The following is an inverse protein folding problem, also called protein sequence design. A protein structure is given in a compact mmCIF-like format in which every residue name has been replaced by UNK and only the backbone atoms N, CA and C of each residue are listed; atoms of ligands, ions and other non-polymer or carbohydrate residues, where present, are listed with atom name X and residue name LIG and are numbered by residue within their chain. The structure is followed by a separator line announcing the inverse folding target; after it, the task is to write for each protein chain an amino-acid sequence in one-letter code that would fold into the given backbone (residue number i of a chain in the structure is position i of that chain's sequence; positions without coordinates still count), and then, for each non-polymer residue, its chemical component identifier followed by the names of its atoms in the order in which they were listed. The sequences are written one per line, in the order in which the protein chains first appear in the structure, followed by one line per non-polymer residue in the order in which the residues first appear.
data_IF_294568061028
#
_entry.id   IF_294568061028
#
_cell.length_a   1.000
_cell.length_b   1.000
_cell.length_c   1.000
_cell.angle_alpha   90.00
_cell.angle_beta   90.00
_cell.angle_gamma   90.00
#
_symmetry.space_group_name_H-M   'P 1'
#
loop_
_entity.id
_entity.type
_entity.pdbx_description
1 polymer ?
#
# COMPACT_ATOMS: atom_id res chain seq x y z
N UNK A 1 2.03 -27.00 12.65
CA UNK A 1 0.78 -26.57 13.57
C UNK A 1 0.27 -25.45 12.20
N UNK A 2 -0.65 -25.39 11.24
CA UNK A 2 -0.89 -24.18 10.29
C UNK A 2 -1.74 -22.99 11.51
N UNK A 3 -0.49 -21.55 11.81
CA UNK A 3 -1.52 -21.23 12.38
C UNK A 3 -2.13 -20.02 11.46
N UNK A 4 -3.26 -20.23 11.75
CA UNK A 4 -4.21 -19.23 10.89
C UNK A 4 -3.61 -17.59 10.76
N UNK A 5 -3.73 -17.15 9.70
CA UNK A 5 -3.41 -15.97 9.63
C UNK A 5 -4.42 -14.54 10.09
N UNK A 6 -3.64 -13.98 11.23
CA UNK A 6 -4.65 -12.76 11.95
C UNK A 6 -4.05 -11.61 11.41
N UNK A 7 -5.49 -10.77 11.21
CA UNK A 7 -4.86 -9.37 10.90
C UNK A 7 -5.31 -8.39 11.33
N UNK A 8 -4.68 -7.25 12.40
CA UNK A 8 -5.13 -6.43 12.86
C UNK A 8 -5.33 -5.62 11.99
N UNK A 9 -6.81 -4.62 12.44
CA UNK A 9 -7.51 -3.58 11.65
C UNK A 9 -7.89 -2.22 12.48
N UNK A 10 -6.99 -1.51 12.15
CA UNK A 10 -7.26 0.20 12.91
C UNK A 10 -8.78 0.82 12.49
N UNK A 11 -9.83 0.29 13.25
CA UNK A 11 -10.92 0.10 13.15
C UNK A 11 -11.43 1.79 13.29
N UNK A 12 -10.60 2.56 13.77
CA UNK A 12 -11.38 3.64 13.94
C UNK A 12 -10.66 4.92 12.93
N UNK A 13 -9.86 4.24 12.22
CA UNK A 13 -9.00 5.12 10.99
C UNK A 13 -9.57 5.20 9.84
N UNK A 14 -9.56 6.33 9.73
CA UNK A 14 -10.04 6.94 7.81
C UNK A 14 -11.12 7.92 8.50
N UNK A 15 -11.90 8.44 7.07
CA UNK A 15 -12.96 9.42 7.53
C UNK A 15 -13.71 9.16 7.68
N UNK A 16 -14.47 7.81 7.87
CA UNK A 16 -15.30 7.15 7.92
C UNK A 16 -15.16 5.86 9.50
N UNK A 17 -14.14 5.73 9.32
CA UNK A 17 -13.79 4.48 10.93
C UNK A 17 -14.63 3.16 10.46
N UNK A 18 -15.13 2.96 11.81
CA UNK A 18 -15.75 1.68 11.65
C UNK A 18 -16.59 1.08 10.81
N UNK A 19 -17.43 2.06 10.69
CA UNK A 19 -18.46 2.37 9.50
C UNK A 19 -18.22 1.66 8.41
N UNK A 20 -17.06 1.75 7.87
CA UNK A 20 -16.49 1.34 6.64
C UNK A 20 -15.19 0.10 6.94
N UNK A 21 -14.98 -0.20 7.92
CA UNK A 21 -13.78 -0.87 7.91
C UNK A 21 -14.69 -2.51 8.80
N UNK A 22 -15.56 -2.23 9.73
CA UNK A 22 -16.60 -3.93 9.72
C UNK A 22 -17.00 -4.21 8.92
N UNK A 23 -17.76 -3.80 7.83
CA UNK A 23 -18.17 -4.14 6.86
C UNK A 23 -17.12 -4.47 5.58
N UNK A 24 -16.25 -4.08 5.70
CA UNK A 24 -15.27 -4.52 4.87
C UNK A 24 -14.42 -6.25 5.51
N UNK A 25 -14.23 -5.45 6.93
CA UNK A 25 -13.58 -6.80 7.85
C UNK A 25 -14.69 -8.14 7.19
N UNK A 26 -16.04 -8.20 8.10
CA UNK A 26 -17.01 -9.02 7.80
C UNK A 26 -16.67 -9.67 6.30
N UNK A 27 -16.55 -8.97 5.33
CA UNK A 27 -17.08 -9.43 3.42
C UNK A 27 -15.86 -10.55 3.47
N UNK A 28 -14.07 -9.59 3.99
CA UNK A 28 -13.09 -10.49 4.26
C UNK A 28 -12.70 -11.74 4.74
N UNK A 29 -13.43 -12.31 5.84
CA UNK A 29 -13.85 -13.27 6.99
C UNK A 29 -14.56 -14.04 5.68
N UNK A 30 -15.51 -13.88 5.33
CA UNK A 30 -16.68 -14.59 4.56
C UNK A 30 -15.77 -15.36 3.27
N UNK A 31 -15.05 -14.62 2.54
CA UNK A 31 -13.98 -14.42 2.03
C UNK A 31 -12.62 -15.52 2.01
N UNK A 32 -12.07 -15.05 3.14
CA UNK A 32 -11.00 -16.01 3.30
C UNK A 32 -11.53 -17.31 4.85
N UNK A 33 -11.93 -18.23 5.14
CA UNK A 33 -12.21 -19.28 6.28
C UNK A 33 -10.92 -19.27 7.12
N UNK A 34 -9.72 -19.03 6.65
CA UNK A 34 -8.50 -19.40 7.59
C UNK A 34 -7.90 -17.97 8.05
N UNK A 35 -8.32 -16.82 7.80
CA UNK A 35 -8.20 -15.42 8.13
C UNK A 35 -8.71 -15.30 9.53
N UNK A 36 -8.37 -14.77 10.47
CA UNK A 36 -8.97 -14.08 11.82
C UNK A 36 -8.69 -12.73 11.65
N UNK A 37 -9.63 -11.68 12.19
CA UNK A 37 -9.47 -10.40 12.48
C UNK A 37 -9.35 -9.84 13.44
N UNK A 38 -8.64 -9.20 13.86
CA UNK A 38 -8.58 -8.24 15.12
C UNK A 38 -9.20 -6.85 15.02
N UNK A 39 -10.17 -6.45 14.87
CA UNK A 39 -10.90 -4.95 15.23
C UNK A 39 -10.70 -4.24 16.41
N UNK A 40 -9.43 -3.49 15.94
CA UNK A 40 -9.18 -2.28 16.85
C UNK A 40 -9.90 -0.77 16.99
N UNK A 41 -10.38 -0.69 18.13
CA UNK A 41 -10.76 0.72 18.48
C UNK A 41 -12.06 0.61 19.60
N UNK A 42 -13.08 1.56 19.30
CA UNK A 42 -14.29 1.74 20.86
C UNK A 42 -14.70 0.44 20.11
N UNK A 43 -15.12 -0.08 21.35
CA UNK A 43 -15.89 -1.50 21.74
C UNK A 43 -16.78 -1.44 21.43
N UNK A 44 -17.68 -0.14 21.29
CA UNK A 44 -19.19 0.03 21.72
C UNK A 44 -19.74 -0.08 20.57
N UNK A 45 -18.51 0.86 19.83
CA UNK A 45 -18.62 1.42 18.38
C UNK A 45 -18.82 0.20 17.17
N UNK A 46 -17.51 -0.71 17.56
CA UNK A 46 -17.06 -1.81 16.79
C UNK A 46 -18.33 -2.71 17.14
N UNK A 47 -19.01 -3.38 17.73
CA UNK A 47 -19.83 -4.17 18.37
C UNK A 47 -21.38 -3.76 17.66
N UNK A 48 -21.53 -2.27 18.03
CA UNK A 48 -22.54 -1.75 17.20
C UNK A 48 -22.44 -2.02 15.15
N UNK A 49 -20.85 -1.70 14.72
CA UNK A 49 -21.39 -2.18 13.55
C UNK A 49 -21.28 -3.37 13.26
N UNK A 50 -20.83 -4.74 13.63
CA UNK A 50 -20.97 -5.90 13.72
C UNK A 50 -22.17 -6.31 13.47
N UNK A 51 -23.34 -6.17 14.87
CA UNK A 51 -24.48 -6.34 15.10
C UNK A 51 -25.77 -5.88 13.59
N UNK A 52 -25.23 -4.72 13.21
CA UNK A 52 -25.45 -4.30 11.87
C UNK A 52 -25.50 -4.85 10.49
N UNK A 53 -23.99 -5.70 10.71
CA UNK A 53 -23.45 -6.34 9.34
C UNK A 53 -24.16 -7.77 9.60
N UNK A 54 -25.12 -8.10 10.79
CA UNK A 54 -25.39 -9.62 11.44
C UNK A 54 -24.46 -10.20 10.95
N UNK A 55 -22.82 -9.76 12.29
CA UNK A 55 -21.62 -10.87 11.80
C UNK A 55 -21.52 -10.61 13.31
N UNK A 56 -22.52 -10.17 14.11
CA UNK A 56 -22.49 -10.49 15.78
C UNK A 56 -21.82 -12.44 16.16
N UNK A 57 -20.87 -12.41 17.01
CA UNK A 57 -20.43 -13.71 17.04
C UNK A 57 -19.89 -14.47 16.05
N UNK A 58 -19.11 -13.93 14.84
CA UNK A 58 -19.02 -14.90 14.19
C UNK A 58 -17.03 -14.88 14.94
N UNK A 59 -16.84 -15.60 14.84
CA UNK A 59 -15.62 -16.76 15.68
C UNK A 59 -14.18 -15.95 14.67
N UNK A 60 -13.89 -15.29 13.77
CA UNK A 60 -13.35 -14.89 12.90
C UNK A 60 -13.50 -13.60 13.15
N UNK A 61 -14.06 -12.91 14.23
CA UNK A 61 -13.98 -11.30 13.80
C UNK A 61 -13.86 -11.37 15.82
N UNK A 62 -12.65 -10.85 16.15
CA UNK A 62 -12.16 -10.47 17.15
C UNK A 62 -11.96 -8.85 17.36
N UNK A 63 -12.73 -8.41 18.61
CA UNK A 63 -12.52 -6.92 18.76
C UNK A 63 -11.71 -6.20 20.57
N UNK A 64 -10.93 -5.71 19.89
CA UNK A 64 -9.68 -5.22 20.96
C UNK A 64 -9.80 -3.95 21.00
N UNK A 65 -10.43 -3.24 22.69
CA UNK A 65 -10.41 -1.95 22.60
C UNK A 65 -9.40 -1.04 22.50
N UNK A 66 -9.48 0.45 22.29
CA UNK A 66 -8.18 1.15 22.32
C UNK A 66 -9.15 2.31 22.69
N UNK A 67 -9.07 2.78 23.80
CA UNK A 67 -9.37 4.25 24.56
C UNK A 67 -9.34 5.60 23.67
N UNK A 68 -8.24 5.96 22.55
CA UNK A 68 -7.77 6.79 21.87
C UNK A 68 -8.03 6.26 20.21
N UNK A 69 -7.96 7.71 19.73
CA UNK A 69 -8.28 8.09 18.03
C UNK A 69 -6.95 8.66 17.33
N UNK A 70 -6.16 8.75 16.66
CA UNK A 70 -5.37 9.49 15.99
C UNK A 70 -6.29 10.37 15.17
N UNK A 71 -6.60 11.55 14.95
CA UNK A 71 -7.50 12.22 13.94
C UNK A 71 -6.53 12.86 12.92
N UNK A 72 -7.50 12.75 11.43
CA UNK A 72 -6.68 12.99 10.52
C UNK A 72 -5.58 14.19 10.02
N UNK A 73 -5.90 15.06 11.14
CA UNK A 73 -5.31 16.17 10.80
C UNK A 73 -4.10 16.58 11.88
N UNK A 74 -4.17 15.37 12.92
CA UNK A 74 -3.42 15.08 14.14
C UNK A 74 -1.70 14.95 13.23
N UNK A 75 -0.76 15.78 14.45
CA UNK A 75 0.54 15.92 13.37
C UNK A 75 1.05 14.29 14.09
N UNK A 76 1.72 13.61 13.64
CA UNK A 76 2.33 12.37 13.84
C UNK A 76 3.14 12.51 15.04
N UNK A 77 4.12 13.36 15.41
CA UNK A 77 4.88 13.09 16.54
C UNK A 77 4.34 13.32 17.39
N UNK A 78 2.86 14.38 17.31
CA UNK A 78 2.21 14.41 18.35
C UNK A 78 1.41 13.25 18.91
N UNK A 79 0.87 12.21 18.02
CA UNK A 79 0.52 10.82 17.97
C UNK A 79 1.02 9.97 18.41
N UNK A 80 2.34 10.32 18.02
CA UNK A 80 3.65 8.73 18.17
C UNK A 80 4.02 9.23 20.12
N UNK A 81 4.04 10.61 20.09
CA UNK A 81 4.09 10.64 22.11
C UNK A 81 3.35 10.13 22.80
N UNK A 82 1.86 10.93 22.53
CA UNK A 82 0.63 11.12 23.48
C UNK A 82 -0.25 10.03 23.15
N UNK A 83 -0.66 9.16 21.91
CA UNK A 83 -1.96 8.13 21.45
C UNK A 83 -1.48 6.64 21.79
N UNK A 84 -0.87 6.41 22.85
CA UNK A 84 -0.16 5.14 23.27
C UNK A 84 -1.30 4.06 23.28
N UNK A 85 -2.52 4.44 23.83
CA UNK A 85 -3.68 3.70 23.81
C UNK A 85 -4.72 3.67 22.05
N UNK A 86 -4.13 4.49 21.44
CA UNK A 86 -4.40 5.00 19.95
C UNK A 86 -4.85 3.82 19.60
N UNK A 87 -6.08 3.17 18.93
CA UNK A 87 -6.50 2.50 17.67
C UNK A 87 -5.53 1.94 16.93
N UNK A 88 -5.15 2.86 15.96
CA UNK A 88 -4.00 2.63 15.57
C UNK A 88 -2.76 1.87 15.86
N UNK A 89 -2.20 2.65 17.00
CA UNK A 89 -0.73 2.10 17.91
C UNK A 89 -1.36 0.81 18.86
N UNK A 90 -2.38 0.26 18.56
CA UNK A 90 -2.53 -0.85 19.71
C UNK A 90 -2.73 -2.03 18.91
N UNK A 91 -3.42 -1.92 17.51
CA UNK A 91 -3.04 -2.57 16.35
C UNK A 91 -1.84 -2.81 15.76
N UNK A 92 -0.87 -2.01 16.18
CA UNK A 92 0.71 -2.06 15.86
C UNK A 92 1.37 -3.25 16.91
N UNK A 93 0.37 -3.03 17.64
CA UNK A 93 0.89 -3.01 19.16
C UNK A 93 0.77 -5.57 19.01
N UNK A 94 -0.46 -5.29 18.26
CA UNK A 94 -0.76 -6.71 18.30
C UNK A 94 0.23 -7.55 17.10
N UNK A 95 0.85 -7.18 16.36
CA UNK A 95 2.11 -7.29 15.85
C UNK A 95 3.32 -8.01 16.81
N UNK A 96 3.34 -6.71 17.30
CA UNK A 96 5.07 -6.63 18.03
C UNK A 96 4.36 -7.89 19.03
N UNK A 97 3.46 -8.21 19.72
CA UNK A 97 3.36 -9.01 20.72
C UNK A 97 2.72 -10.57 20.17
N UNK A 98 3.11 -10.58 18.41
CA UNK A 98 3.13 -11.73 18.27
C UNK A 98 1.37 -12.12 18.07
N UNK A 99 0.28 -11.40 18.28
CA UNK A 99 -0.71 -11.88 17.80
C UNK A 99 -1.32 -11.52 17.07
N UNK A 100 -1.47 -10.48 15.72
CA UNK A 100 -1.20 -10.41 13.88
C UNK A 100 -0.15 -10.86 13.40
N UNK A 101 -0.23 -10.77 12.54
CA UNK A 101 0.66 -11.47 11.30
C UNK A 101 0.72 -9.86 10.15
N UNK A 102 -0.48 -8.70 10.14
CA UNK A 102 -0.26 -7.47 9.88
C UNK A 102 -1.38 -6.48 10.25
N UNK A 103 -1.37 -5.28 9.86
CA UNK A 103 -1.98 -4.26 10.19
C UNK A 103 -2.22 -3.74 9.02
N UNK A 104 -3.62 -2.95 9.09
CA UNK A 104 -4.60 -2.08 7.88
C UNK A 104 -4.98 -1.35 8.62
N UNK A 105 -4.59 0.00 8.27
CA UNK A 105 -5.08 1.05 8.58
C UNK A 105 -5.18 2.10 7.62
N UNK A 106 -6.36 2.93 7.65
CA UNK A 106 -6.84 4.04 6.78
C UNK A 106 -6.90 5.27 7.32
N UNK A 107 -5.92 5.34 8.59
CA UNK A 107 -5.88 6.43 10.07
C UNK A 107 -4.52 7.27 9.07
N UNK A 108 -3.78 8.44 9.56
CA UNK A 108 -3.03 9.68 9.32
C UNK A 108 -1.82 8.86 8.91
N UNK A 109 -1.50 8.84 7.51
CA UNK A 109 -0.02 8.53 6.86
C UNK A 109 1.03 8.48 7.98
N UNK A 110 1.16 9.71 7.86
CA UNK A 110 2.56 10.21 8.76
C UNK A 110 2.23 9.51 10.09
N UNK A 111 0.93 9.60 11.16
CA UNK A 111 1.53 8.89 12.21
C UNK A 111 1.88 7.55 11.88
N UNK A 112 0.63 6.71 10.76
CA UNK A 112 0.89 5.42 10.91
C UNK A 112 2.70 4.94 10.78
N UNK A 113 3.25 5.50 9.81
CA UNK A 113 4.36 5.65 9.61
C UNK A 113 5.71 5.56 10.76
N UNK A 114 5.24 7.06 11.84
CA UNK A 114 6.21 6.98 12.83
C UNK A 114 5.56 5.74 13.39
N UNK A 115 4.32 5.65 14.40
CA UNK A 115 4.08 4.22 15.01
C UNK A 115 4.89 3.28 14.33
N UNK A 116 4.53 2.76 13.39
CA UNK A 116 4.76 1.68 12.51
C UNK A 116 6.49 1.49 13.10
N UNK A 117 7.16 2.16 12.34
CA UNK A 117 8.86 2.26 12.55
C UNK A 117 8.77 2.47 14.12
N UNK A 118 8.39 3.33 14.52
CA UNK A 118 8.85 2.59 16.32
C UNK A 118 8.50 1.60 17.07
N UNK A 119 7.60 1.02 16.49
CA UNK A 119 6.79 -0.32 17.34
C UNK A 119 7.58 -1.69 16.87
N UNK A 120 7.50 -1.56 15.62
CA UNK A 120 8.09 -2.89 14.52
C UNK A 120 9.57 -3.07 14.39
N UNK A 121 9.96 -1.70 14.18
CA UNK A 121 11.45 -1.40 13.70
C UNK A 121 11.61 -1.93 12.77
N UNK A 122 12.69 -1.39 12.06
CA UNK A 122 13.26 -1.28 10.38
C UNK A 122 13.95 -3.19 10.38
N UNK A 123 14.09 -3.73 9.25
CA UNK A 123 14.57 -4.77 9.10
C UNK A 123 15.96 -4.95 9.21
N UNK A 124 16.50 -5.35 9.30
CA UNK A 124 18.62 -5.68 9.75
C UNK A 124 19.09 -4.64 8.31
N UNK A 125 19.51 -4.08 8.37
CA UNK A 125 19.94 -3.61 7.02
C UNK A 125 19.02 -2.86 5.84
N UNK A 126 17.95 -2.62 6.31
CA UNK A 126 17.27 -1.76 5.57
C UNK A 126 16.93 -0.54 6.39
N UNK A 127 17.52 0.81 5.51
CA UNK A 127 17.71 2.31 6.64
C UNK A 127 16.63 3.09 7.01
N UNK A 128 15.59 2.71 5.75
CA UNK A 128 14.50 3.39 6.01
C UNK A 128 12.91 2.60 4.96
N UNK A 129 12.19 2.69 5.55
CA UNK A 129 11.09 2.20 4.94
C UNK A 129 10.35 3.05 3.76
N UNK A 130 9.86 2.19 3.12
CA UNK A 130 9.19 2.92 1.67
C UNK A 130 7.76 2.49 1.81
N UNK A 131 6.82 3.77 1.05
CA UNK A 131 5.97 3.57 0.42
C UNK A 131 5.53 2.93 -0.71
N UNK A 132 5.31 1.30 -1.01
CA UNK A 132 4.66 0.55 -2.43
C UNK A 132 3.32 1.07 -2.70
N UNK A 133 2.92 1.53 -3.35
CA UNK A 133 1.76 0.99 -4.16
C UNK A 133 1.76 0.73 -5.79
N UNK A 134 0.69 -0.32 -6.16
CA UNK A 134 0.06 -0.48 -7.31
C UNK A 134 -0.41 0.62 -7.92
N UNK A 135 0.19 0.66 -9.40
CA UNK A 135 -0.29 1.91 -9.86
C UNK A 135 -1.06 1.09 -11.00
N UNK A 136 -2.68 1.56 -11.69
CA UNK A 136 -2.99 0.91 -13.27
C UNK A 136 -2.14 1.25 -13.90
N UNK A 137 -2.21 0.56 -14.96
CA UNK A 137 -1.23 0.31 -16.04
C UNK A 137 -1.99 -0.42 -17.44
N UNK A 138 -1.18 -0.02 -18.49
CA UNK A 138 -1.91 -0.96 -19.84
C UNK A 138 -2.03 -2.45 -19.82
N UNK A 139 -0.91 -2.77 -19.04
CA UNK A 139 -0.77 -4.48 -18.74
C UNK A 139 -1.59 -5.04 -17.60
N UNK A 140 -2.04 -4.02 -16.87
CA UNK A 140 -3.01 -4.38 -15.34
C UNK A 140 -2.32 -3.39 -14.49
N UNK A 141 -1.11 -3.65 -13.94
CA UNK A 141 -0.36 -2.33 -13.23
C UNK A 141 1.15 -2.09 -13.10
N UNK A 142 1.86 -1.23 -12.47
CA UNK A 142 2.86 -1.00 -12.18
C UNK A 142 3.25 -0.88 -10.46
N UNK A 143 3.91 -1.40 -9.94
CA UNK A 143 4.35 -1.17 -8.61
C UNK A 143 5.64 0.34 -8.63
N UNK A 144 5.35 1.11 -7.74
CA UNK A 144 5.77 2.31 -7.42
C UNK A 144 6.16 2.59 -6.15
N UNK A 145 7.52 3.14 -6.14
CA UNK A 145 8.03 2.89 -4.92
C UNK A 145 9.36 3.92 -4.58
N UNK A 146 9.48 5.24 -3.84
CA UNK A 146 8.86 5.39 -2.80
C UNK A 146 7.82 6.59 -2.88
N UNK A 147 6.45 6.65 -2.17
CA UNK A 147 5.25 7.49 -2.77
C UNK A 147 5.29 8.52 -1.97
N UNK A 148 6.45 8.73 -0.49
CA UNK A 148 6.59 10.16 0.32
C UNK A 148 6.59 9.23 1.46
N UNK A 149 7.06 8.22 1.95
CA UNK A 149 7.64 8.07 3.14
C UNK A 149 8.99 8.85 3.91
N UNK A 150 9.83 9.03 2.30
CA UNK A 150 11.13 9.64 2.25
C UNK A 150 11.26 10.93 1.18
N UNK A 151 11.33 12.17 1.76
CA UNK A 151 11.59 13.52 1.31
C UNK A 151 12.99 13.26 -0.01
N UNK A 152 14.09 12.87 0.88
CA UNK A 152 15.59 12.94 0.09
C UNK A 152 15.87 11.21 0.37
N UNK A 153 16.17 10.84 -0.88
CA UNK A 153 16.93 9.19 -0.81
C UNK A 153 18.47 9.72 -1.22
N UNK A 154 19.29 8.75 -0.90
CA UNK A 154 20.28 8.52 -1.93
C UNK A 154 19.85 7.65 -2.86
N UNK A 155 21.55 7.14 -3.53
CA UNK A 155 21.36 6.06 -4.59
C UNK A 155 21.26 4.14 -3.77
N UNK A 156 21.72 4.49 -2.48
CA UNK A 156 21.51 3.41 -1.56
C UNK A 156 20.12 2.80 -1.38
N UNK A 157 19.56 4.30 -1.26
CA UNK A 157 17.77 3.81 -0.79
C UNK A 157 17.32 3.38 -1.85
N UNK A 158 17.35 4.14 -3.41
CA UNK A 158 16.82 3.40 -4.52
C UNK A 158 17.47 1.72 -4.80
N UNK A 159 18.52 1.45 -4.32
CA UNK A 159 18.54 0.02 -4.44
C UNK A 159 18.29 -0.74 -3.54
N UNK A 160 18.33 -0.25 -2.27
CA UNK A 160 17.36 -1.11 -1.12
C UNK A 160 15.60 -0.88 -1.75
N UNK A 161 15.09 0.39 -1.96
CA UNK A 161 13.71 0.33 -2.89
C UNK A 161 13.50 -0.45 -4.09
N UNK A 162 14.29 -0.67 -4.72
CA UNK A 162 14.01 -1.63 -5.93
C UNK A 162 14.15 -3.11 -5.65
N UNK A 163 14.98 -4.03 -4.48
CA UNK A 163 15.27 -4.68 -3.85
C UNK A 163 13.51 -5.10 -3.33
N UNK A 164 13.55 -4.15 -2.18
CA UNK A 164 11.61 -4.06 -1.34
C UNK A 164 10.69 -4.43 -2.56
N UNK A 165 10.41 -3.83 -3.25
CA UNK A 165 9.88 -3.42 -4.52
C UNK A 165 9.26 -5.09 -5.15
N UNK A 166 10.50 -5.60 -5.66
CA UNK A 166 10.99 -6.85 -6.05
C UNK A 166 10.37 -8.04 -5.25
N UNK A 167 10.58 -7.86 -4.11
CA UNK A 167 10.28 -8.87 -3.24
C UNK A 167 8.83 -8.77 -3.41
N UNK A 168 7.91 -7.93 -3.11
CA UNK A 168 6.66 -7.35 -2.67
C UNK A 168 5.67 -7.67 -3.98
N UNK A 169 6.46 -7.41 -5.40
CA UNK A 169 5.90 -7.92 -6.56
C UNK A 169 5.69 -9.32 -7.08
N UNK A 170 6.88 -9.75 -6.56
CA UNK A 170 6.87 -11.61 -6.88
C UNK A 170 6.01 -12.30 -5.97
N UNK A 171 6.00 -11.42 -4.41
CA UNK A 171 5.28 -12.13 -3.37
C UNK A 171 3.90 -11.98 -4.12
N UNK A 172 3.53 -10.57 -4.55
CA UNK A 172 1.68 -10.42 -4.84
C UNK A 172 1.59 -10.68 -5.98
N UNK A 173 1.77 -10.80 -6.75
CA UNK A 173 1.88 -10.89 -8.67
C UNK A 173 1.73 -12.31 -8.75
N UNK A 174 2.91 -12.89 -8.48
CA UNK A 174 3.66 -14.77 -8.21
C UNK A 174 4.94 -14.32 -9.67
N UNK A 175 5.26 -12.78 -10.02
CA UNK A 175 6.31 -12.83 -10.62
C UNK A 175 7.96 -13.07 -10.13
N UNK A 176 8.71 -14.36 -9.96
CA UNK A 176 9.93 -14.64 -9.82
C UNK A 176 11.03 -13.46 -9.91
N UNK A 177 10.45 -12.80 -11.19
CA UNK A 177 11.80 -12.20 -11.92
C UNK A 177 11.39 -10.42 -12.26
N UNK A 178 10.63 -9.62 -11.41
CA UNK A 178 9.89 -8.64 -11.87
C UNK A 178 11.05 -7.39 -12.46
N UNK A 179 10.82 -6.77 -13.21
CA UNK A 179 11.68 -5.87 -14.37
C UNK A 179 11.57 -4.61 -13.34
N UNK A 180 12.65 -4.03 -13.02
CA UNK A 180 12.91 -3.03 -12.11
C UNK A 180 13.16 -1.58 -13.36
N UNK A 181 12.94 -0.76 -12.74
CA UNK A 181 13.40 0.73 -13.89
C UNK A 181 13.44 1.70 -12.53
N UNK A 182 14.60 2.53 -12.86
CA UNK A 182 14.75 3.89 -11.90
C UNK A 182 14.07 4.77 -12.91
N UNK A 183 13.05 5.77 -12.37
CA UNK A 183 12.06 7.07 -12.44
C UNK A 183 13.28 8.13 -12.66
N UNK A 184 12.80 8.21 -14.09
CA UNK A 184 13.95 9.24 -14.74
C UNK A 184 13.27 10.74 -15.89
N UNK A 185 14.58 11.98 -16.04
CA UNK A 185 13.86 12.55 -16.78
C UNK A 185 13.98 12.37 -18.63
N UNK A 186 14.32 11.03 -18.92
CA UNK A 186 14.29 10.51 -20.13
C UNK A 186 14.85 9.28 -20.05
N UNK A 187 14.76 8.46 -21.05
CA UNK A 187 15.55 6.89 -21.04
C UNK A 187 17.03 6.68 -21.18
N UNK A 188 17.68 8.09 -21.72
CA UNK A 188 19.28 8.00 -22.16
C UNK A 188 20.52 8.05 -20.93
N UNK A 189 21.13 7.28 -21.11
CA UNK A 189 22.41 7.30 -19.53
C UNK A 189 22.36 8.51 -19.17
N UNK A 190 23.22 9.60 -19.85
CA UNK A 190 23.52 11.04 -19.89
C UNK A 190 22.04 11.54 -18.99
N UNK A 191 21.20 11.15 -18.94
CA UNK A 191 20.06 12.06 -18.61
C UNK A 191 19.46 12.07 -16.97
N UNK A 192 19.23 12.57 -16.05
CA UNK A 192 19.13 12.26 -14.98
C UNK A 192 20.20 13.16 -13.98
N UNK A 193 20.09 13.05 -12.77
CA UNK A 193 21.00 14.10 -11.65
C UNK A 193 21.85 12.25 -11.02
N UNK A 194 22.63 12.79 -10.25
CA UNK A 194 24.05 11.73 -9.86
C UNK A 194 23.28 10.84 -9.43
N UNK A 195 22.12 10.92 -8.37
CA UNK A 195 21.66 10.38 -7.54
C UNK A 195 21.13 9.36 -8.31
N UNK A 196 20.27 9.18 -9.56
CA UNK A 196 19.57 8.46 -10.22
C UNK A 196 20.93 7.66 -11.12
N UNK A 197 21.39 8.36 -11.68
CA UNK A 197 22.95 7.67 -12.33
C UNK A 197 23.33 6.51 -11.60
N UNK A 198 23.64 7.09 -10.24
CA UNK A 198 24.82 5.82 -9.42
C UNK A 198 23.70 5.02 -8.90
N UNK A 199 22.70 5.22 -8.60
CA UNK A 199 21.20 4.13 -8.30
C UNK A 199 21.33 3.24 -9.40
N UNK A 200 21.09 3.47 -10.55
CA UNK A 200 21.13 2.60 -11.70
C UNK A 200 22.53 1.69 -12.00
N UNK A 201 23.49 2.21 -11.75
CA UNK A 201 24.98 1.50 -11.73
C UNK A 201 24.56 0.06 -10.22
N UNK A 202 23.96 1.06 -9.30
CA UNK A 202 24.17 0.29 -8.26
C UNK A 202 23.17 -1.05 -8.54
N UNK A 203 22.09 -0.52 -8.99
CA UNK A 203 21.00 -1.90 -9.71
C UNK A 203 21.50 -3.05 -10.33
N UNK A 204 22.03 -2.08 -11.11
CA UNK A 204 22.49 -3.13 -12.57
C UNK A 204 23.85 -3.67 -11.97
N UNK A 205 24.52 -3.58 -11.23
CA UNK A 205 25.52 -4.63 -10.55
C UNK A 205 24.98 -5.54 -9.46
N UNK A 206 23.74 -5.51 -9.23
CA UNK A 206 23.02 -6.23 -8.42
C UNK A 206 22.26 -7.84 -8.95
N UNK A 207 21.67 -8.39 -8.05
CA UNK A 207 20.96 -9.42 -8.91
C UNK A 207 19.98 -9.01 -9.40
N UNK A 208 19.50 -7.97 -9.24
CA UNK A 208 18.00 -7.73 -9.82
C UNK A 208 17.73 -7.65 -11.24
N UNK A 209 16.18 -7.55 -11.62
CA UNK A 209 16.22 -7.42 -13.37
C UNK A 209 16.27 -6.11 -14.00
N UNK A 210 17.53 -4.90 -13.64
CA UNK A 210 17.28 -4.23 -13.89
C UNK A 210 17.07 -4.07 -15.75
N UNK A 211 15.39 -3.14 -15.68
CA UNK A 211 15.44 -2.94 -17.34
C UNK A 211 15.64 -1.48 -18.04
N UNK A 212 16.52 -0.65 -16.94
CA UNK A 212 16.74 1.14 -17.32
C UNK A 212 16.29 1.93 -16.99
N UNK A 213 16.34 3.09 -17.47
CA UNK A 213 15.29 4.31 -16.97
C UNK A 213 13.83 4.12 -17.22
N UNK A 214 12.97 4.46 -16.52
CA UNK A 214 11.89 4.76 -16.64
C UNK A 214 11.05 6.00 -16.57
N UNK A 215 10.38 6.53 -18.10
CA UNK A 215 9.88 7.94 -18.31
C UNK A 215 8.56 8.07 -17.35
N UNK A 216 7.83 9.33 -16.87
CA UNK A 216 6.80 9.62 -16.06
C UNK A 216 5.43 8.39 -16.83
N UNK A 217 5.72 8.58 -18.23
CA UNK A 217 4.23 7.82 -19.00
C UNK A 217 4.60 6.04 -19.12
N UNK A 218 5.94 6.00 -18.43
CA UNK A 218 6.06 4.32 -18.13
C UNK A 218 5.52 3.84 -17.29
N UNK A 219 5.29 4.50 -16.77
CA UNK A 219 4.33 4.35 -15.05
C UNK A 219 3.24 3.74 -15.69
N UNK A 220 2.16 3.99 -16.59
CA UNK A 220 1.36 3.60 -17.48
C UNK A 220 1.02 2.78 -18.33
N UNK A 221 2.55 2.13 -19.05
CA UNK A 221 2.51 1.66 -20.05
C UNK A 221 2.93 -0.23 -19.47
N UNK A 222 3.36 -0.40 -18.76
CA UNK A 222 3.75 -1.70 -17.54
C UNK A 222 4.74 -2.57 -18.42
N UNK A 223 5.86 -1.47 -19.13
CA UNK A 223 6.86 -1.95 -19.40
C UNK A 223 7.82 -2.49 -17.84
N UNK A 224 7.77 -2.04 -17.04
CA UNK A 224 8.10 -2.20 -15.99
C UNK A 224 7.17 -2.69 -14.77
N UNK A 225 7.49 -3.98 -14.26
CA UNK A 225 6.83 -4.39 -13.03
C UNK A 225 7.08 -3.44 -11.77
N UNK A 226 8.33 -2.97 -11.73
CA UNK A 226 8.44 -2.00 -10.48
C UNK A 226 8.99 -0.32 -11.57
N UNK A 227 9.29 0.25 -10.64
CA UNK A 227 9.52 1.94 -10.77
C UNK A 227 10.09 2.34 -9.36
N UNK A 228 11.55 2.24 -9.52
CA UNK A 228 11.85 3.15 -8.10
C UNK A 228 12.17 5.35 -7.97
N UNK A 229 11.73 5.37 -7.17
CA UNK A 229 11.92 6.92 -7.26
C UNK A 229 12.60 7.70 -5.69
N UNK A 230 12.61 8.60 -5.71
CA UNK A 230 12.46 9.41 -4.46
C UNK A 230 11.12 9.80 -3.56
N UNK A 231 10.42 9.22 -2.33
CA UNK A 231 9.39 9.79 -2.54
C UNK A 231 8.72 11.14 -2.58
N UNK A 232 9.69 12.33 -2.75
CA UNK A 232 9.20 13.63 -3.28
C UNK A 232 8.31 13.41 -4.68
N UNK A 233 9.48 12.81 -5.69
CA UNK A 233 8.77 12.86 -7.09
C UNK A 233 8.05 11.66 -6.67
N UNK A 234 7.97 10.44 -6.63
CA UNK A 234 6.91 9.48 -6.22
C UNK A 234 5.72 10.20 -6.05
N UNK A 235 5.31 11.03 -4.96
CA UNK A 235 4.37 11.71 -4.27
C UNK A 235 4.04 12.40 -5.40
N UNK A 236 4.50 13.55 -6.05
CA UNK A 236 4.03 14.33 -6.94
C UNK A 236 3.52 13.56 -8.12
N UNK A 237 4.02 12.25 -8.45
CA UNK A 237 3.56 11.70 -9.46
C UNK A 237 2.23 11.09 -9.56
N UNK A 238 2.43 10.49 -8.00
CA UNK A 238 1.39 9.87 -7.42
C UNK A 238 -0.17 10.47 -7.92
N UNK A 239 -0.15 11.91 -7.06
CA UNK A 239 -0.71 13.14 -6.73
C UNK A 239 -1.18 13.84 -8.34
N UNK A 240 -0.31 13.72 -9.23
CA UNK A 240 -0.90 14.51 -10.50
C UNK A 240 -1.47 13.48 -11.01
N UNK A 241 -1.31 12.59 -11.31
CA UNK A 241 -1.76 11.03 -12.00
C UNK A 241 -3.70 10.60 -11.53
N UNK A 242 -3.58 10.88 -10.06
CA UNK A 242 -5.13 10.73 -9.43
C UNK A 242 -5.59 12.12 -9.96
N UNK A 243 -4.96 13.33 -9.77
CA UNK A 243 -5.87 14.76 -10.12
C UNK A 243 -6.22 14.56 -11.51
N UNK A 244 -5.10 14.47 -12.44
CA UNK A 244 -5.81 14.11 -14.37
C UNK A 244 -6.82 13.01 -14.28
N UNK A 245 -6.77 11.42 -13.44
CA UNK A 245 -7.93 10.84 -13.74
C UNK A 245 -9.45 11.39 -13.04
N UNK A 246 -9.38 12.28 -12.17
CA UNK A 246 -10.24 12.78 -11.73
C UNK A 246 -11.06 14.37 -12.46
N UNK A 247 -10.22 14.61 -13.12
CA UNK A 247 -10.01 15.67 -14.00
C UNK A 247 -11.33 14.74 -15.24
N UNK A 248 -10.55 13.95 -15.85
CA UNK A 248 -10.93 13.23 -16.72
C UNK A 248 -12.64 12.57 -16.80
N UNK A 249 -12.70 12.05 -15.36
CA UNK A 249 -13.62 11.48 -15.24
C UNK A 249 -14.88 12.57 -14.79
N UNK A 250 -14.72 13.79 -14.49
CA UNK A 250 -15.20 14.92 -14.18
C UNK A 250 -16.12 15.66 -15.68
N UNK A 251 -15.14 15.53 -16.60
CA UNK A 251 -15.02 15.99 -17.47
C UNK A 251 -16.38 15.32 -18.30
N UNK A 252 -15.50 13.54 -18.63
CA UNK A 252 -16.80 12.79 -18.65
C UNK A 252 -18.45 12.67 -18.24
N UNK A 253 -18.70 13.26 -17.20
CA UNK A 253 -20.09 13.18 -16.40
C UNK A 253 -20.62 14.14 -16.93
N UNK A 254 -19.64 15.69 -17.13
CA UNK A 254 -20.32 16.71 -17.24
C UNK A 254 -20.93 16.32 -18.72
N UNK A 255 -20.44 16.07 -19.94
CA UNK A 255 -20.68 16.17 -21.29
C UNK A 255 -22.05 14.61 -21.29
N UNK A 256 -22.03 13.42 -21.17
CA UNK A 256 -23.01 12.90 -20.47
C UNK A 256 -24.73 13.14 -20.22
N UNK A 257 -24.10 13.98 -18.95
CA UNK A 257 -25.24 14.65 -17.96
C UNK A 257 -25.78 15.96 -18.88
N UNK A 258 -25.61 16.81 -19.45
CA UNK A 258 -25.44 17.87 -20.21
C UNK A 258 -26.85 17.91 -20.65
N UNK A 259 -27.23 17.25 -21.41
CA UNK A 259 -29.07 17.48 -22.13
C UNK A 259 -29.73 15.94 -22.02
N UNK A 260 -31.03 16.00 -22.06
CA UNK A 260 -31.94 15.20 -22.39
C UNK A 260 -30.99 13.95 -23.82
N UNK A 261 -30.82 14.39 -24.68
CA UNK A 261 -30.07 13.04 -25.55
C UNK A 261 -28.98 13.03 -25.43
N UNK A 262 -27.64 13.48 -24.74
CA UNK A 262 -26.15 13.53 -23.75
C UNK A 262 -27.19 12.26 -23.07
N UNK A 263 -27.88 12.11 -22.21
CA UNK A 263 -28.41 11.38 -21.37
C UNK A 263 -28.44 9.74 -21.54
N UNK A 264 -29.57 10.26 -23.47
CA UNK A 264 -29.95 9.04 -23.44
C UNK A 264 -28.62 8.27 -24.65
N UNK A 265 -27.54 9.21 -25.08
CA UNK A 265 -26.48 8.57 -25.53
C UNK A 265 -25.79 7.52 -24.36
N UNK A 266 -25.02 8.27 -23.04
CA UNK A 266 -24.62 7.62 -21.93
C UNK A 266 -25.46 6.49 -21.22
N UNK A 267 -26.83 6.52 -21.62
CA UNK A 267 -27.44 4.97 -21.46
C UNK A 267 -26.85 3.82 -22.30
N UNK A 268 -26.92 4.04 -23.67
CA UNK A 268 -26.29 3.18 -24.50
C UNK A 268 -24.75 3.03 -24.53
N UNK A 269 -24.18 3.88 -24.28
CA UNK A 269 -22.48 3.92 -24.24
C UNK A 269 -22.60 3.06 -22.52
N UNK A 270 -23.70 3.13 -21.60
CA UNK A 270 -23.29 2.87 -20.36
C UNK A 270 -22.53 1.40 -20.03
N UNK A 271 -22.45 0.69 -20.84
CA UNK A 271 -21.23 -1.09 -20.55
C UNK A 271 -19.98 -0.63 -20.73
N UNK A 272 -19.74 0.18 -21.69
CA UNK A 272 -18.70 0.66 -22.04
C UNK A 272 -17.85 1.80 -21.12
N UNK A 273 -18.77 2.64 -20.28
CA UNK A 273 -18.21 3.12 -19.46
C UNK A 273 -18.29 2.70 -18.27
N UNK A 274 -19.07 2.11 -18.02
CA UNK A 274 -18.69 1.06 -16.64
C UNK A 274 -17.44 -0.02 -16.78
N UNK A 275 -17.69 -0.62 -18.34
CA UNK A 275 -16.03 -0.84 -18.70
C UNK A 275 -14.74 -0.20 -18.36
N UNK A 276 -14.67 0.89 -18.55
CA UNK A 276 -13.72 2.54 -19.01
C UNK A 276 -13.79 2.56 -16.96
N UNK A 277 -14.93 2.47 -16.51
CA UNK A 277 -14.37 3.23 -14.84
C UNK A 277 -13.98 2.01 -14.01
N UNK A 278 -14.22 0.93 -14.40
CA UNK A 278 -13.42 -0.37 -13.61
C UNK A 278 -12.22 -0.50 -14.05
N UNK A 279 -11.49 0.05 -15.50
CA UNK A 279 -9.78 -0.41 -15.49
C UNK A 279 -9.24 1.04 -15.13
N UNK A 280 -9.74 2.04 -14.82
CA UNK A 280 -8.95 3.22 -14.86
C UNK A 280 -9.82 3.30 -12.51
N UNK A 281 -10.15 2.24 -11.84
CA UNK A 281 -11.13 2.06 -10.64
C UNK A 281 -10.05 2.28 -10.01
N UNK A 282 -9.29 3.43 -9.02
CA UNK A 282 -8.67 3.56 -7.60
C UNK A 282 -8.64 2.68 -6.60
N UNK A 283 -9.57 1.94 -6.90
CA UNK A 283 -9.70 1.22 -5.15
C UNK A 283 -9.74 -0.24 -5.43
N UNK A 284 -9.34 -0.57 -6.77
CA UNK A 284 -9.05 -1.53 -6.82
C UNK A 284 -7.18 -1.97 -6.55
N UNK A 285 -6.37 -1.05 -6.36
CA UNK A 285 -5.05 -0.58 -6.27
C UNK A 285 -4.64 -0.08 -4.72
N UNK A 286 -6.18 -0.11 -4.09
CA UNK A 286 -5.73 0.58 -2.94
C UNK A 286 -4.79 -0.63 -1.84
N UNK A 287 -3.99 -0.05 -0.84
CA UNK A 287 -3.40 -1.18 -0.02
C UNK A 287 -1.82 -0.42 -0.38
N UNK A 288 -1.51 0.91 0.14
CA UNK A 288 0.08 0.90 -0.16
C UNK A 288 1.18 -0.01 1.08
N UNK A 289 1.84 -0.53 0.63
CA UNK A 289 2.66 -1.16 1.93
C UNK A 289 3.60 -0.12 2.37
N UNK A 290 3.93 -0.73 3.53
CA UNK A 290 5.44 0.27 4.02
C UNK A 290 5.95 -0.59 4.28
N UNK A 291 7.09 -1.28 3.11
CA UNK A 291 8.00 -1.72 3.09
C UNK A 291 9.08 -1.84 3.61
N UNK A 292 10.30 -2.91 4.16
CA UNK A 292 11.34 -2.11 5.19
C UNK A 292 11.40 -2.83 6.87
N UNK A 293 9.82 -2.96 7.15
CA UNK A 293 9.75 -2.63 8.74
C UNK A 293 9.61 -4.16 8.83
N UNK A 294 9.86 -4.98 10.43
CA UNK A 294 9.79 -6.08 10.46
C UNK A 294 8.27 -6.61 10.67
N UNK A 295 7.61 -6.11 10.49
CA UNK A 295 5.84 -6.87 10.65
C UNK A 295 5.85 -5.67 9.07
N UNK A 296 4.20 -6.47 8.87
CA UNK A 296 3.07 -6.14 7.18
C UNK A 296 2.38 -4.91 7.90
N UNK A 297 2.55 -3.54 7.26
CA UNK A 297 1.82 -2.49 7.70
C UNK A 297 1.36 -2.49 6.08
N UNK A 298 -0.19 -1.93 6.25
CA UNK A 298 -0.71 -1.63 4.71
C UNK A 298 -1.62 -0.21 5.11
N UNK A 299 -0.81 1.06 3.91
CA UNK A 299 -2.13 2.11 4.53
C UNK A 299 -2.67 1.95 3.11
N UNK A 300 -4.47 1.94 3.80
CA UNK A 300 -5.60 2.17 3.04
C UNK A 300 -5.46 3.84 2.48
N UNK A 301 -6.31 3.89 1.51
CA UNK A 301 -6.55 5.40 1.61
C UNK A 301 -7.46 6.03 2.76
N UNK A 302 -7.65 7.38 3.13
CA UNK A 302 -8.78 7.81 4.53
C UNK A 302 -9.58 7.87 3.87
N UNK A 303 -10.56 8.32 2.62
CA UNK A 303 -11.65 8.30 2.21
C UNK A 303 -12.38 6.83 1.56
N UNK A 304 -11.46 6.35 1.60
CA UNK A 304 -11.67 4.06 0.94
C UNK A 304 -13.54 4.16 1.56
N UNK A 305 -13.72 3.77 0.34
CA UNK A 305 -15.32 2.83 0.35
C UNK A 305 -14.91 1.03 1.28
N UNK A 306 -16.09 0.21 2.00
CA UNK A 306 -15.50 -0.79 1.97
C UNK A 306 -15.10 -2.00 1.13
N UNK A 307 -15.49 -1.62 -0.32
CA UNK A 307 -14.65 -2.22 -1.07
C UNK A 307 -13.20 -1.89 -1.56
N UNK A 308 -12.93 -0.84 -1.19
CA UNK A 308 -11.75 -0.35 -1.60
C UNK A 308 -10.35 -0.86 -0.40
N UNK A 309 -11.20 -0.44 1.34
CA UNK A 309 -10.19 -0.81 2.08
C UNK A 309 -10.34 -2.69 2.11
N UNK A 310 -11.83 -3.88 2.07
CA UNK A 310 -11.56 -4.77 1.30
C UNK A 310 -9.97 -5.23 0.66
N UNK A 311 -9.43 -4.54 -0.38
CA UNK A 311 -8.62 -4.69 -1.56
C UNK A 311 -7.07 -4.24 -0.73
N UNK A 312 -7.13 -3.49 0.65
CA UNK A 312 -5.93 -3.26 1.22
C UNK A 312 -5.81 -4.23 2.38
N UNK A 313 -7.09 -5.33 2.57
CA UNK A 313 -6.91 -6.75 3.57
C UNK A 313 -6.46 -7.48 2.89
N UNK A 314 -6.84 -7.58 1.57
CA UNK A 314 -6.42 -8.74 0.44
C UNK A 314 -4.41 -8.44 0.36
N UNK A 315 -4.04 -7.48 0.26
CA UNK A 315 -3.12 -6.82 0.53
C UNK A 315 -2.21 -7.64 1.16
N UNK A 316 -2.83 -7.18 2.31
CA UNK A 316 -2.08 -7.77 3.54
C UNK A 316 -2.01 -9.53 3.93
N UNK A 317 -3.19 -10.23 3.54
CA UNK A 317 -3.27 -11.22 3.84
C UNK A 317 -2.32 -11.79 2.47
N UNK A 318 -2.13 -11.79 1.44
CA UNK A 318 -1.67 -12.26 0.20
C UNK A 318 0.38 -12.04 1.10
N UNK A 319 0.59 -10.96 1.49
CA UNK A 319 2.25 -9.83 2.04
C UNK A 319 2.35 -11.02 3.18
N UNK A 320 1.34 -11.84 3.89
CA UNK A 320 1.59 -12.59 5.40
C UNK A 320 2.03 -13.62 4.77
N UNK A 321 1.44 -14.29 3.79
CA UNK A 321 0.90 -15.73 3.04
C UNK A 321 3.00 -16.01 2.76
N UNK A 322 3.18 -14.87 1.87
CA UNK A 322 4.67 -15.26 1.20
C UNK A 322 5.54 -14.42 2.06
N UNK A 323 5.46 -14.33 2.99
CA UNK A 323 6.42 -13.78 4.26
C UNK A 323 7.25 -12.95 3.41
N UNK A 324 6.59 -11.77 3.19
CA UNK A 324 7.21 -10.54 2.63
C UNK A 324 8.50 -9.99 3.18
N UNK A 325 8.23 -9.63 4.76
CA UNK A 325 9.97 -9.37 5.47
C UNK A 325 10.47 -9.81 5.21
N UNK A 326 10.58 -11.58 5.58
CA UNK A 326 11.65 -12.55 5.39
C UNK A 326 12.23 -13.15 4.15
N UNK A 327 11.61 -12.57 2.95
CA UNK A 327 11.79 -12.05 1.49
C UNK A 327 12.86 -11.41 1.28
N UNK A 328 12.66 -10.39 2.25
CA UNK A 328 13.48 -8.72 1.85
C UNK A 328 14.51 -9.16 2.39
N UNK A 329 14.51 -9.85 3.45
CA UNK A 329 15.52 -10.25 4.65
C UNK A 329 16.89 -10.94 3.97
N UNK A 330 16.02 -12.33 3.68
CA UNK A 330 16.96 -13.00 2.74
C UNK A 330 17.74 -12.68 1.47
N UNK A 331 17.07 -11.82 0.97
CA UNK A 331 17.63 -11.26 -0.67
C UNK A 331 18.82 -10.37 -0.29
N UNK A 332 18.74 -9.12 0.96
CA UNK A 332 19.39 -8.17 1.52
C UNK A 332 20.88 -9.03 1.51
N UNK A 333 20.44 -10.34 2.59
CA UNK A 333 21.62 -10.83 2.82
C UNK A 333 22.75 -11.17 1.99
N UNK A 334 21.70 -11.83 1.02
CA UNK A 334 22.43 -12.48 -0.77
C UNK A 334 23.33 -11.38 -1.04
N UNK A 335 22.97 -10.33 -1.12
CA UNK A 335 23.57 -9.34 -2.01
C UNK A 335 24.75 -8.84 -1.12
N UNK A 336 24.65 -8.47 0.07
CA UNK A 336 25.72 -8.37 1.39
C UNK A 336 26.80 -9.50 1.06
N UNK A 337 26.15 -10.69 0.82
CA UNK A 337 27.32 -11.96 1.03
C UNK A 337 28.19 -11.90 -0.48
N UNK A 338 27.48 -11.59 -1.61
CA UNK A 338 27.67 -11.02 -3.09
C UNK A 338 29.08 -10.02 -3.45
N UNK A 339 29.22 -9.15 -2.37
CA UNK A 339 29.57 -7.78 -2.49
C UNK A 339 31.12 -8.02 -1.51
N UNK A 340 31.00 -9.18 -0.74
CA UNK A 340 31.93 -9.56 0.06
C UNK A 340 33.17 -9.95 -0.45
N UNK A 341 32.64 -11.17 -1.60
CA UNK A 341 33.50 -12.59 -2.02
C UNK A 341 33.82 -11.68 -3.25
N UNK A 342 33.37 -10.43 -3.61
CA UNK A 342 34.09 -10.14 -5.41
C UNK A 342 35.00 -8.76 -4.66
#
# INVERSE_FOLDING_TARGET
MDSRVTIALDAMGGDFGSSIVVPAAVLAARKNPDVDFILVGDEAEIRAALDKAGSAGDSQLHVQHATQTVEMDELPSHALRNKKDSSMRVALNQIKEGRAHACVSAGNTGALMATSRFVLKMLPGIDRPAICTALPSEKDHTWMLDLGANVDCDAKHLLQFALMGSEQAGAVDGNRNPTVGVLNIGEEEMKGNEQVKEAARLISQSSLNYAGYAEGDDIYKGNFDIIVCDGFIGNISLKTSEGVAKMIATFIKQEFTRNIFTKLAALIAMPVLKAFRRRIDPRRYNGASLLGLRGIVIKSHGSADALSFNNAIKVAILSVREAVPDRISARLQSIQENRQAS
#
